data_IF_339430651320
#
_entry.id   IF_339430651320
#
_cell.length_a   1.000
_cell.length_b   1.000
_cell.length_c   1.000
_cell.angle_alpha   90.00
_cell.angle_beta   90.00
_cell.angle_gamma   90.00
#
_symmetry.space_group_name_H-M   'P 1'
#
loop_
_entity.id
_entity.type
_entity.pdbx_description
1 polymer ?
#
# COMPACT_ATOMS: atom_id res chain seq x y z
N UNK A 1 -2.81 59.60 29.99
CA UNK A 1 -1.53 59.84 30.97
C UNK A 1 -0.49 58.36 30.18
N UNK A 2 0.08 59.40 29.76
CA UNK A 2 2.01 59.45 29.80
C UNK A 2 2.71 58.19 30.25
N UNK A 3 3.87 57.76 29.81
CA UNK A 3 4.79 58.66 29.13
C UNK A 3 5.76 57.06 28.40
N UNK A 4 6.68 58.06 27.69
CA UNK A 4 7.82 57.22 26.95
C UNK A 4 8.97 57.16 28.14
N UNK A 5 9.88 55.97 27.72
CA UNK A 5 10.94 56.03 27.78
C UNK A 5 12.39 55.43 27.95
N UNK A 6 13.60 54.86 27.02
CA UNK A 6 14.43 54.34 27.03
C UNK A 6 14.98 53.20 27.38
N UNK A 7 16.18 52.90 26.47
CA UNK A 7 17.09 52.00 26.68
C UNK A 7 17.82 52.11 27.91
N UNK A 8 18.58 50.64 28.21
CA UNK A 8 20.43 50.76 28.11
C UNK A 8 20.83 49.35 28.13
N UNK A 9 22.04 49.18 27.61
CA UNK A 9 22.87 48.34 27.58
C UNK A 9 23.03 47.85 28.68
N UNK A 10 23.47 46.37 29.11
CA UNK A 10 24.35 45.63 30.33
C UNK A 10 25.05 44.58 29.55
N UNK A 11 26.51 44.64 29.14
CA UNK A 11 27.30 43.60 29.07
C UNK A 11 27.73 43.71 30.60
N UNK A 12 28.67 42.61 31.40
CA UNK A 12 29.47 42.09 31.01
C UNK A 12 29.62 40.69 31.53
N UNK A 13 30.73 40.23 31.12
CA UNK A 13 32.30 39.25 31.98
C UNK A 13 31.98 37.72 32.43
N UNK A 14 31.99 37.34 31.39
CA UNK A 14 33.03 35.83 31.36
C UNK A 14 33.67 35.37 33.04
N UNK A 15 33.00 34.73 33.41
CA UNK A 15 34.12 33.69 34.66
C UNK A 15 34.26 32.01 34.38
N UNK A 16 35.03 31.54 33.65
CA UNK A 16 35.91 30.29 33.48
C UNK A 16 35.59 29.69 35.02
N UNK A 17 34.69 28.68 35.09
CA UNK A 17 35.12 27.88 36.57
C UNK A 17 35.56 26.53 35.23
N UNK A 18 36.63 25.97 35.74
CA UNK A 18 36.96 24.45 35.61
C UNK A 18 36.58 23.33 36.54
N UNK A 19 35.69 22.65 36.44
CA UNK A 19 35.11 21.54 37.11
C UNK A 19 35.33 20.12 36.55
N UNK A 20 36.67 19.42 36.90
CA UNK A 20 37.01 17.93 36.53
C UNK A 20 35.52 16.88 37.09
N UNK A 21 34.85 16.89 36.22
CA UNK A 21 33.47 15.82 36.97
C UNK A 21 34.05 14.61 36.41
N UNK A 22 34.06 13.26 36.89
CA UNK A 22 34.23 12.30 36.56
C UNK A 22 32.74 11.22 36.38
N UNK A 23 32.69 10.62 35.17
CA UNK A 23 31.13 10.12 34.59
C UNK A 23 31.16 8.75 35.34
N UNK A 24 30.03 8.60 35.85
CA UNK A 24 29.73 7.14 36.50
C UNK A 24 29.02 6.40 35.06
N UNK A 25 29.75 5.51 34.94
CA UNK A 25 29.41 4.06 34.02
C UNK A 25 28.16 3.70 34.60
N UNK A 26 26.90 4.15 33.63
CA UNK A 26 25.32 3.35 34.16
C UNK A 26 25.73 1.81 33.12
N UNK A 27 25.36 0.82 33.84
CA UNK A 27 24.69 -0.40 33.15
C UNK A 27 24.25 -0.30 32.31
N UNK A 28 24.91 -1.30 31.52
CA UNK A 28 24.46 -1.92 29.90
C UNK A 28 22.94 -2.52 30.43
N UNK A 29 21.72 -2.21 30.17
CA UNK A 29 20.37 -2.90 29.96
C UNK A 29 20.79 -3.78 28.97
N UNK A 30 21.12 -5.14 28.85
CA UNK A 30 20.88 -6.06 27.99
C UNK A 30 19.83 -6.03 27.77
N UNK A 31 19.35 -5.49 26.41
CA UNK A 31 18.19 -5.46 25.57
C UNK A 31 17.90 -6.87 25.08
N UNK A 32 17.34 -7.96 25.18
CA UNK A 32 16.77 -9.31 24.92
C UNK A 32 16.35 -9.00 23.02
N UNK A 33 17.57 -8.50 22.57
CA UNK A 33 17.40 -9.17 21.20
C UNK A 33 16.77 -9.85 20.71
N UNK A 34 15.58 -10.03 20.48
CA UNK A 34 14.98 -11.42 20.18
C UNK A 34 15.30 -11.86 18.59
N UNK A 35 16.26 -12.50 18.67
CA UNK A 35 16.23 -13.27 17.30
C UNK A 35 14.94 -13.38 16.17
N UNK A 36 14.75 -12.45 15.72
CA UNK A 36 13.39 -12.79 14.85
C UNK A 36 13.89 -13.69 13.65
N UNK A 37 13.74 -14.88 14.05
CA UNK A 37 13.83 -16.08 13.02
C UNK A 37 13.73 -15.14 11.38
N UNK A 38 14.66 -15.57 10.53
CA UNK A 38 14.64 -15.49 8.95
C UNK A 38 12.79 -15.28 8.31
N UNK A 39 12.72 -14.97 7.45
CA UNK A 39 11.54 -14.81 7.02
C UNK A 39 11.35 -16.14 6.61
N UNK A 40 10.29 -16.70 6.66
CA UNK A 40 9.89 -18.29 5.22
C UNK A 40 9.36 -17.40 3.94
N UNK A 41 9.99 -17.98 2.73
CA UNK A 41 9.93 -17.63 1.74
C UNK A 41 8.41 -18.74 0.99
N UNK A 42 7.93 -17.94 0.25
CA UNK A 42 6.36 -18.71 0.00
C UNK A 42 6.75 -18.34 -1.62
N UNK A 43 7.04 -19.28 -2.18
CA UNK A 43 6.93 -19.17 -3.73
C UNK A 43 5.28 -19.52 -3.98
N UNK A 44 4.75 -18.19 -5.23
CA UNK A 44 3.68 -18.44 -6.03
C UNK A 44 3.46 -18.39 -7.30
N UNK A 45 2.89 -19.33 -7.56
CA UNK A 45 2.75 -19.28 -9.68
C UNK A 45 1.51 -18.42 -9.57
N UNK A 46 2.26 -17.49 -10.65
CA UNK A 46 1.19 -16.70 -11.32
C UNK A 46 -0.09 -17.34 -11.95
N UNK A 47 -1.21 -17.09 -12.02
CA UNK A 47 -2.54 -17.71 -12.87
C UNK A 47 -2.69 -16.18 -14.11
N UNK A 48 -2.89 -16.63 -15.40
CA UNK A 48 -3.42 -15.65 -15.72
C UNK A 48 -4.69 -14.97 -15.96
N UNK A 49 -4.53 -13.42 -15.49
CA UNK A 49 -5.46 -12.76 -15.63
C UNK A 49 -6.92 -12.43 -16.51
N UNK A 50 -8.06 -13.24 -16.03
CA UNK A 50 -9.22 -13.23 -17.04
C UNK A 50 -10.26 -12.61 -16.40
N UNK A 51 -11.54 -12.58 -16.99
CA UNK A 51 -12.79 -12.48 -16.62
C UNK A 51 -12.91 -12.88 -15.36
N UNK A 52 -12.82 -14.81 -15.49
CA UNK A 52 -13.53 -15.79 -14.36
C UNK A 52 -12.10 -15.42 -13.36
N UNK A 53 -10.88 -15.74 -13.90
CA UNK A 53 -9.75 -16.04 -12.84
C UNK A 53 -10.00 -14.94 -11.62
N UNK A 54 -10.23 -13.46 -11.59
CA UNK A 54 -9.71 -12.59 -11.31
C UNK A 54 -11.21 -11.47 -10.93
N UNK A 55 -12.33 -12.59 -11.09
CA UNK A 55 -13.57 -11.77 -10.53
C UNK A 55 -14.21 -11.36 -8.97
N UNK A 56 -13.24 -11.96 -8.42
CA UNK A 56 -13.28 -11.91 -6.54
C UNK A 56 -12.75 -10.26 -6.24
N UNK A 57 -11.66 -10.01 -7.24
CA UNK A 57 -10.75 -8.83 -7.36
C UNK A 57 -10.96 -7.66 -7.79
N UNK A 58 -11.77 -7.96 -9.42
CA UNK A 58 -12.11 -6.86 -9.70
C UNK A 58 -12.54 -7.21 -11.16
N UNK A 59 -12.09 -6.54 -12.49
CA UNK A 59 -12.45 -6.80 -13.82
C UNK A 59 -11.11 -6.68 -14.70
N UNK A 60 -11.07 -7.89 -15.65
CA UNK A 60 -9.42 -7.56 -16.27
C UNK A 60 -10.09 -6.92 -18.12
N UNK A 61 -10.39 -5.74 -18.52
CA UNK A 61 -10.21 -5.06 -19.36
C UNK A 61 -9.86 -5.14 -20.48
N UNK A 62 -10.06 -5.74 -21.93
CA UNK A 62 -9.65 -6.31 -22.67
C UNK A 62 -9.66 -4.96 -23.90
N UNK A 63 -8.63 -4.73 -25.50
CA UNK A 63 -9.85 -4.43 -25.98
C UNK A 63 -10.92 -4.74 -27.07
N UNK A 64 -12.26 -3.99 -27.29
CA UNK A 64 -12.93 -4.11 -27.33
C UNK A 64 -13.18 -3.39 -29.44
N UNK A 65 -13.80 -3.76 -30.07
CA UNK A 65 -14.40 -3.32 -31.41
C UNK A 65 -14.50 -1.57 -31.09
N UNK A 66 -14.13 -0.71 -31.78
CA UNK A 66 -14.73 0.75 -31.72
C UNK A 66 -16.01 1.12 -32.28
N UNK A 67 -17.01 1.74 -31.44
CA UNK A 67 -18.14 1.94 -30.89
C UNK A 67 -18.89 0.88 -30.67
N UNK A 68 -18.11 0.26 -29.50
CA UNK A 68 -19.09 -0.25 -28.94
C UNK A 68 -19.57 0.32 -27.49
N UNK A 69 -21.25 0.32 -27.39
CA UNK A 69 -21.82 0.80 -26.38
C UNK A 69 -21.15 -0.11 -25.20
N UNK A 70 -21.58 1.08 -24.32
CA UNK A 70 -21.07 0.69 -22.60
C UNK A 70 -21.97 -0.35 -21.51
N UNK A 71 -20.95 -1.67 -21.60
CA UNK A 71 -21.73 -2.61 -21.03
C UNK A 71 -20.90 -3.39 -19.87
N UNK A 72 -21.46 -4.92 -19.51
CA UNK A 72 -20.86 -5.33 -18.45
C UNK A 72 -19.23 -5.48 -18.63
N UNK A 73 -18.72 -5.68 -20.07
CA UNK A 73 -17.33 -5.80 -20.42
C UNK A 73 -16.38 -4.44 -20.00
N UNK A 74 -16.97 -3.56 -19.77
CA UNK A 74 -16.04 -2.30 -19.44
C UNK A 74 -15.82 -2.17 -17.95
N UNK A 75 -14.89 -1.37 -17.30
CA UNK A 75 -14.39 -0.99 -16.10
C UNK A 75 -15.58 -0.28 -15.44
N UNK A 76 -16.24 -1.22 -14.49
CA UNK A 76 -17.09 -0.59 -13.41
C UNK A 76 -16.61 0.26 -12.25
N UNK A 77 -16.25 1.13 -13.25
CA UNK A 77 -16.37 2.69 -12.20
C UNK A 77 -16.48 2.98 -11.28
N UNK A 78 -16.16 3.25 -9.97
CA UNK A 78 -16.32 4.04 -8.83
C UNK A 78 -15.37 5.20 -8.70
N UNK A 79 -15.95 6.29 -8.88
CA UNK A 79 -14.77 7.31 -8.83
C UNK A 79 -15.36 8.39 -7.74
N UNK A 80 -17.17 8.08 -6.92
CA UNK A 80 -18.08 9.13 -6.59
C UNK A 80 -17.41 9.97 -5.31
N UNK A 81 -16.45 9.56 -4.81
CA UNK A 81 -15.66 10.23 -3.51
C UNK A 81 -14.29 10.99 -3.60
N UNK A 82 -14.09 11.53 -4.81
CA UNK A 82 -13.25 13.01 -4.48
C UNK A 82 -12.89 12.92 -6.02
N UNK A 83 -11.88 13.42 -6.37
CA UNK A 83 -11.21 13.98 -7.85
C UNK A 83 -10.63 12.87 -8.23
N UNK A 84 -11.15 12.41 -9.73
CA UNK A 84 -10.29 11.21 -10.28
C UNK A 84 -8.93 12.20 -10.82
N UNK A 85 -8.00 10.85 -10.48
CA UNK A 85 -6.57 11.22 -11.35
C UNK A 85 -6.52 10.49 -12.39
N UNK A 86 -5.94 10.38 -13.49
CA UNK A 86 -5.56 9.74 -14.53
C UNK A 86 -4.26 9.79 -14.72
N UNK A 87 -3.38 9.03 -14.68
CA UNK A 87 -1.21 9.71 -14.96
C UNK A 87 -1.01 8.35 -15.48
N UNK A 88 0.26 9.01 -15.92
CA UNK A 88 1.15 7.37 -16.22
C UNK A 88 2.39 7.71 -14.98
N UNK A 89 2.87 6.43 -14.53
CA UNK A 89 3.65 5.89 -13.57
C UNK A 89 5.09 5.41 -14.17
N UNK A 90 5.99 5.91 -14.40
CA UNK A 90 7.36 5.43 -14.44
C UNK A 90 8.25 4.53 -13.11
N UNK A 91 7.91 3.62 -13.75
CA UNK A 91 8.42 2.38 -12.26
C UNK A 91 9.59 1.53 -13.01
N UNK A 92 10.27 1.47 -11.61
CA UNK A 92 11.41 0.89 -11.86
C UNK A 92 12.07 -0.09 -10.85
N UNK A 93 12.49 -1.49 -11.29
CA UNK A 93 13.01 -2.65 -10.09
C UNK A 93 12.13 -2.64 -9.32
N UNK A 94 10.67 -2.66 -10.26
CA UNK A 94 9.42 -4.08 -9.50
C UNK A 94 9.89 -5.30 -9.14
N UNK A 95 10.54 -6.03 -8.63
CA UNK A 95 11.17 -7.65 -8.92
C UNK A 95 9.75 -8.00 -8.37
N UNK A 96 9.79 -9.33 -8.85
CA UNK A 96 8.84 -10.16 -8.68
C UNK A 96 9.04 -11.03 -7.26
N UNK A 97 8.66 -9.74 -6.08
CA UNK A 97 9.12 -10.43 -5.09
C UNK A 97 8.73 -9.26 -4.23
N UNK A 98 7.32 -9.66 -3.06
CA UNK A 98 6.84 -8.81 -1.99
C UNK A 98 6.36 -9.41 -0.85
N UNK A 99 6.37 -8.62 0.45
CA UNK A 99 5.84 -8.87 1.67
C UNK A 99 4.98 -7.55 2.05
N UNK A 100 4.32 -6.57 1.39
CA UNK A 100 3.46 -5.80 1.77
C UNK A 100 2.48 -6.05 0.40
N UNK A 101 0.89 -5.55 1.01
CA UNK A 101 0.00 -5.56 0.00
C UNK A 101 -0.67 -4.43 1.15
N UNK A 102 -1.26 -3.57 -0.14
CA UNK A 102 -1.80 -2.23 0.09
C UNK A 102 -3.55 -2.42 0.07
N UNK A 103 -4.85 -1.95 0.61
CA UNK A 103 -5.95 -1.45 -0.12
C UNK A 103 -6.00 -0.07 0.14
N UNK A 104 -7.31 0.22 -0.65
CA UNK A 104 -7.93 2.07 -0.92
C UNK A 104 -9.32 1.21 -0.42
N UNK A 105 -9.94 1.86 0.14
CA UNK A 105 -11.01 1.53 0.20
C UNK A 105 -12.30 2.43 0.10
N UNK A 106 -12.31 3.77 -0.92
CA UNK A 106 -13.27 4.79 -1.09
C UNK A 106 -13.83 4.68 -2.41
N UNK A 107 -12.93 4.13 -3.44
CA UNK A 107 -13.08 3.91 -4.49
C UNK A 107 -12.52 2.70 -5.40
N UNK A 108 -12.51 2.35 -6.69
CA UNK A 108 -12.19 1.61 -7.56
C UNK A 108 -10.87 2.30 -8.21
N UNK A 109 -9.76 1.33 -8.37
CA UNK A 109 -8.97 1.72 -9.05
C UNK A 109 -8.24 1.16 -10.50
N UNK A 110 -7.94 1.57 -11.24
CA UNK A 110 -7.38 1.11 -12.65
C UNK A 110 -6.18 1.31 -13.00
N UNK A 111 -5.27 -0.12 -13.22
CA UNK A 111 -3.99 0.09 -14.06
C UNK A 111 -3.77 -0.89 -15.05
N UNK A 112 -2.92 -0.54 -16.30
CA UNK A 112 -2.09 -1.14 -16.97
C UNK A 112 -1.18 -0.63 -17.48
N UNK A 113 0.40 -1.59 -18.45
CA UNK A 113 0.97 -1.00 -18.99
C UNK A 113 0.44 -0.59 -20.10
N UNK A 114 1.24 0.73 -20.10
CA UNK A 114 1.45 1.47 -21.55
C UNK A 114 1.41 0.65 -22.91
N UNK A 115 2.24 -0.11 -22.48
CA UNK A 115 2.93 -0.98 -23.77
C UNK A 115 2.09 -1.92 -23.87
N UNK A 116 1.52 -2.26 -22.77
CA UNK A 116 0.97 -4.13 -23.05
C UNK A 116 2.11 -4.70 -22.88
N UNK A 117 3.32 -4.21 -22.15
CA UNK A 117 4.19 -5.33 -21.35
C UNK A 117 3.56 -6.19 -20.36
N UNK A 118 3.95 -7.67 -20.51
CA UNK A 118 4.36 -8.88 -19.47
C UNK A 118 4.17 -8.01 -17.82
N UNK A 119 3.11 -8.10 -16.50
CA UNK A 119 3.50 -7.85 -15.90
C UNK A 119 2.29 -8.67 -14.67
N UNK A 120 2.43 -8.29 -13.39
CA UNK A 120 2.36 -9.30 -12.33
C UNK A 120 1.84 -8.52 -11.12
N UNK A 121 0.64 -9.08 -10.49
CA UNK A 121 -0.05 -8.21 -9.54
C UNK A 121 -0.63 -9.77 -7.74
N UNK A 122 0.41 -9.12 -7.27
CA UNK A 122 -0.25 -10.12 -5.87
C UNK A 122 -1.63 -9.59 -5.33
N UNK A 123 -2.56 -10.04 -5.42
CA UNK A 123 -3.74 -9.69 -4.84
C UNK A 123 -3.86 -10.75 -3.18
N UNK A 124 -5.41 -9.99 -2.54
CA UNK A 124 -5.85 -10.91 -1.29
C UNK A 124 -7.32 -10.06 -1.88
N UNK A 125 -8.67 -10.65 -1.93
CA UNK A 125 -9.92 -10.13 -1.57
C UNK A 125 -10.06 -9.14 -0.44
N UNK A 126 -11.01 -8.25 -1.03
CA UNK A 126 -11.62 -6.83 0.17
C UNK A 126 -11.97 -7.36 1.23
N UNK A 127 -11.95 -6.96 1.90
CA UNK A 127 -11.80 -7.71 3.69
C UNK A 127 -12.56 -6.29 4.36
N UNK A 128 -12.80 -4.93 3.72
CA UNK A 128 -13.66 -4.15 4.52
C UNK A 128 -15.01 -4.64 5.21
N UNK A 129 -15.30 -4.11 6.42
CA UNK A 129 -16.08 -4.41 7.46
C UNK A 129 -17.03 -3.17 7.31
N UNK A 130 -18.39 -2.88 7.05
CA UNK A 130 -19.29 -2.58 7.29
C UNK A 130 -19.59 -2.01 8.92
N UNK A 131 -19.26 -0.97 9.63
CA UNK A 131 -19.09 -0.82 10.79
C UNK A 131 -20.67 -0.87 11.73
N UNK A 132 -21.99 -1.40 11.07
CA UNK A 132 -22.99 -1.71 11.65
C UNK A 132 -22.78 -3.07 11.85
N UNK A 133 -22.17 -3.73 10.98
CA UNK A 133 -21.85 -5.43 11.18
C UNK A 133 -20.57 -5.80 12.22
N UNK A 134 -20.10 -4.89 12.74
CA UNK A 134 -19.17 -4.92 14.64
C UNK A 134 -19.70 -5.33 15.66
N UNK A 135 -20.10 -6.53 15.71
CA UNK A 135 -21.01 -6.71 16.92
C UNK A 135 -20.30 -6.65 18.49
N UNK A 136 -18.54 -6.58 18.29
CA UNK A 136 -17.57 -6.57 19.61
C UNK A 136 -16.20 -5.98 18.71
N UNK A 137 -15.69 -5.63 19.14
CA UNK A 137 -14.08 -4.69 18.38
C UNK A 137 -13.25 -5.55 18.60
N UNK A 138 -13.04 -6.55 19.74
CA UNK A 138 -12.30 -7.25 20.21
C UNK A 138 -11.73 -8.60 19.79
N UNK A 139 -13.16 -9.35 19.63
CA UNK A 139 -13.28 -10.89 19.91
C UNK A 139 -13.00 -11.27 18.19
N UNK A 140 -13.52 -10.70 16.95
CA UNK A 140 -13.52 -10.99 15.70
C UNK A 140 -12.22 -10.47 14.76
N UNK A 141 -10.99 -10.41 15.40
CA UNK A 141 -9.71 -10.07 14.73
C UNK A 141 -9.50 -8.70 13.73
N UNK A 142 -10.88 -7.79 13.92
CA UNK A 142 -11.18 -6.85 13.01
C UNK A 142 -10.08 -5.66 13.33
N UNK A 143 -9.13 -4.74 12.66
CA UNK A 143 -8.22 -3.77 12.60
C UNK A 143 -9.27 -2.69 12.00
N UNK A 144 -8.73 -1.54 12.44
CA UNK A 144 -8.98 -0.32 12.38
C UNK A 144 -7.88 0.64 11.72
N UNK A 145 -8.43 1.12 10.59
CA UNK A 145 -7.70 1.74 9.27
C UNK A 145 -7.33 2.77 10.43
N UNK A 146 -6.13 3.67 9.89
CA UNK A 146 -5.65 5.07 10.03
C UNK A 146 -6.99 6.26 9.16
N UNK A 147 -7.24 5.44 8.02
CA UNK A 147 -8.55 5.69 7.61
C UNK A 147 -9.68 5.93 7.78
N UNK A 148 -10.12 5.36 8.96
CA UNK A 148 -11.23 4.81 9.56
C UNK A 148 -12.60 3.75 9.67
N UNK A 149 -12.01 3.06 8.34
CA UNK A 149 -12.87 1.84 8.23
C UNK A 149 -12.11 0.96 9.19
N UNK A 150 -12.97 -0.03 9.34
CA UNK A 150 -12.75 -1.43 9.67
C UNK A 150 -12.51 -2.66 8.64
N UNK A 151 -11.69 -3.47 8.90
CA UNK A 151 -11.09 -4.52 7.75
C UNK A 151 -10.84 -5.79 8.67
N UNK A 152 -10.35 -6.87 7.98
CA UNK A 152 -9.54 -8.00 8.74
C UNK A 152 -8.63 -8.05 8.02
N UNK A 153 -7.53 -8.23 8.23
CA UNK A 153 -6.11 -8.09 7.43
C UNK A 153 -5.85 -9.49 6.95
N UNK A 154 -5.15 -9.28 5.52
CA UNK A 154 -5.45 -10.51 4.88
C UNK A 154 -4.37 -11.50 5.45
N UNK A 155 -5.05 -12.57 5.02
CA UNK A 155 -4.40 -13.79 5.63
C UNK A 155 -3.08 -14.50 4.58
N UNK A 156 -1.70 -14.61 4.74
CA UNK A 156 -0.71 -15.32 3.74
C UNK A 156 -1.14 -16.18 2.60
N UNK A 157 -2.26 -17.53 3.19
CA UNK A 157 -2.63 -18.31 2.67
C UNK A 157 -4.01 -17.57 1.41
N UNK A 158 -4.44 -16.09 1.74
CA UNK A 158 -5.17 -15.68 0.74
C UNK A 158 -4.71 -15.18 -0.51
N UNK A 159 -3.53 -14.79 -0.58
CA UNK A 159 -2.58 -14.39 -1.06
C UNK A 159 -2.56 -15.33 -2.39
N UNK A 160 -2.81 -14.73 -3.85
CA UNK A 160 -2.89 -14.90 -5.19
C UNK A 160 -2.10 -13.85 -5.80
N UNK A 161 -1.32 -14.72 -7.06
CA UNK A 161 -0.86 -14.01 -7.77
C UNK A 161 -1.14 -14.18 -9.30
N UNK A 162 -1.11 -12.61 -10.01
CA UNK A 162 -2.03 -13.08 -11.74
C UNK A 162 -1.01 -12.26 -12.25
N UNK A 163 -0.90 -13.13 -13.27
CA UNK A 163 0.03 -12.64 -14.99
C UNK A 163 -1.02 -11.56 -15.87
N UNK A 164 -0.50 -10.48 -16.14
CA UNK A 164 -1.20 -10.15 -17.10
C UNK A 164 -0.61 -9.38 -18.21
N UNK A 165 -0.56 -9.68 -19.63
CA UNK A 165 -0.32 -9.77 -20.50
C UNK A 165 -0.69 -9.32 -22.00
N UNK A 166 -0.60 -8.97 -22.66
CA UNK A 166 -1.00 -8.15 -23.71
C UNK A 166 -1.67 -6.77 -23.46
N UNK A 167 -2.42 -6.02 -24.27
CA UNK A 167 -3.47 -4.85 -24.44
C UNK A 167 -4.11 -4.94 -23.15
N UNK A 168 -4.21 -5.31 -21.95
CA UNK A 168 -5.20 -5.43 -20.70
C UNK A 168 -4.68 -4.24 -19.95
N UNK A 169 -5.59 -4.17 -18.87
CA UNK A 169 -5.46 -3.51 -17.62
C UNK A 169 -6.46 -4.28 -16.50
N UNK A 170 -6.24 -4.12 -15.36
CA UNK A 170 -6.91 -4.53 -14.21
C UNK A 170 -7.71 -3.40 -13.40
N UNK A 171 -8.87 -3.27 -13.44
CA UNK A 171 -9.88 -2.76 -12.55
C UNK A 171 -9.87 -3.59 -10.95
N UNK A 172 -9.34 -2.64 -10.37
CA UNK A 172 -9.47 -3.21 -9.07
C UNK A 172 -11.07 -3.09 -8.34
N UNK A 173 -11.57 -4.18 -7.48
CA UNK A 173 -12.40 -3.34 -6.28
C UNK A 173 -11.99 -2.94 -5.38
N UNK A 174 -12.69 -1.55 -5.08
CA UNK A 174 -12.50 -1.28 -3.80
C UNK A 174 -12.53 -2.04 -2.94
N UNK A 175 -11.18 -1.95 -1.96
CA UNK A 175 -10.71 -2.34 -1.02
C UNK A 175 -9.96 -3.60 -1.43
N UNK A 176 -9.76 -4.05 -2.65
CA UNK A 176 -8.85 -5.06 -3.01
C UNK A 176 -7.51 -4.99 -2.57
N UNK A 177 -6.91 -5.45 -1.75
CA UNK A 177 -5.38 -6.11 -1.50
C UNK A 177 -4.63 -5.71 -2.47
N UNK A 178 -3.61 -5.29 -2.74
CA UNK A 178 -2.66 -5.60 -3.81
C UNK A 178 -1.19 -5.07 -3.90
N UNK A 179 0.05 -6.25 -4.36
CA UNK A 179 0.79 -5.83 -4.67
C UNK A 179 1.32 -5.50 -6.03
N UNK A 180 1.95 -4.57 -6.38
CA UNK A 180 2.47 -4.37 -7.83
C UNK A 180 2.03 -3.02 -8.57
N UNK A 181 2.22 -2.54 -9.68
CA UNK A 181 2.91 -3.40 -10.22
C UNK A 181 4.13 -4.18 -10.62
N UNK A 182 4.64 -5.59 -10.91
CA UNK A 182 5.63 -5.93 -10.98
C UNK A 182 6.19 -6.35 -12.01
N UNK A 183 7.30 -6.63 -12.41
CA UNK A 183 7.39 -6.79 -13.42
C UNK A 183 9.01 -7.65 -13.80
N UNK A 184 9.49 -8.00 -15.02
CA UNK A 184 10.91 -8.59 -15.34
C UNK A 184 11.93 -7.45 -15.47
N UNK A 185 11.58 -6.46 -16.31
CA UNK A 185 11.89 -5.65 -16.79
C UNK A 185 12.44 -4.69 -16.08
N UNK A 186 14.20 -3.86 -16.49
CA UNK A 186 14.42 -2.45 -15.19
C UNK A 186 13.67 -1.90 -15.03
N UNK A 187 12.48 -1.22 -16.17
CA UNK A 187 11.76 -0.23 -15.94
C UNK A 187 10.19 -0.24 -16.86
N UNK A 188 9.35 0.15 -16.65
CA UNK A 188 8.02 0.26 -17.20
C UNK A 188 6.95 0.86 -16.98
N UNK A 189 6.36 2.01 -18.19
CA UNK A 189 5.41 2.67 -17.88
C UNK A 189 3.91 1.87 -17.41
N UNK A 190 3.24 2.36 -16.76
CA UNK A 190 1.49 2.30 -16.39
C UNK A 190 1.01 3.51 -16.42
N UNK A 191 -0.39 3.14 -17.02
CA UNK A 191 -1.08 4.33 -16.42
C UNK A 191 -1.64 3.98 -14.77
N UNK A 192 -2.14 4.89 -14.54
CA UNK A 192 -3.05 4.38 -13.44
C UNK A 192 -4.24 5.79 -12.87
N UNK A 193 -5.65 5.61 -12.60
CA UNK A 193 -6.66 5.92 -12.43
C UNK A 193 -7.36 5.50 -11.02
N UNK A 194 -6.94 6.66 -9.81
CA UNK A 194 -7.97 6.36 -8.77
C UNK A 194 -7.94 8.27 -8.17
N UNK A 195 -8.58 8.33 -7.06
CA UNK A 195 -8.58 9.45 -6.85
C UNK A 195 -6.76 10.34 -6.54
N UNK A 196 -7.27 11.39 -6.44
CA UNK A 196 -5.95 12.50 -6.31
C UNK A 196 -4.92 12.48 -5.13
N UNK A 197 -6.29 12.20 -3.95
CA UNK A 197 -4.98 11.54 -2.70
C UNK A 197 -5.27 10.49 -2.38
N UNK A 198 -5.45 9.28 -3.12
CA UNK A 198 -5.34 8.04 -2.39
C UNK A 198 -4.38 7.76 -1.89
N UNK A 199 -3.18 7.94 -2.04
CA UNK A 199 -2.08 7.80 -1.12
C UNK A 199 -1.23 8.41 -0.16
N UNK A 200 -2.59 9.65 0.22
CA UNK A 200 -2.49 10.38 0.98
C UNK A 200 -3.52 9.62 2.47
N UNK A 201 -4.17 9.68 2.12
CA UNK A 201 -5.97 9.82 3.11
C UNK A 201 -6.59 8.45 3.22
N UNK A 202 -6.19 7.38 1.74
CA UNK A 202 -7.09 5.98 1.95
C UNK A 202 -5.99 5.20 1.20
N UNK A 203 -5.04 4.61 1.97
CA UNK A 203 -3.71 3.84 1.52
C UNK A 203 -3.75 2.86 3.40
N UNK A 204 -4.25 1.91 3.33
CA UNK A 204 -3.96 0.71 4.34
C UNK A 204 -3.30 -0.13 3.96
N UNK A 205 -2.15 -0.77 4.97
CA UNK A 205 -0.89 -1.89 4.00
C UNK A 205 -1.03 -2.70 4.90
N UNK A 206 -0.81 -4.07 4.98
CA UNK A 206 -0.28 -5.15 5.70
C UNK A 206 1.32 -5.58 5.61
N UNK A 207 1.85 -6.05 6.65
CA UNK A 207 3.50 -6.00 6.55
C UNK A 207 3.64 -7.93 7.16
N UNK A 208 3.43 -8.45 6.38
CA UNK A 208 3.95 -10.18 5.90
C UNK A 208 5.05 -10.64 6.73
N UNK A 209 5.84 -9.94 6.56
CA UNK A 209 7.13 -10.00 6.87
C UNK A 209 7.13 -9.61 8.16
N UNK A 210 6.35 -8.67 9.21
CA UNK A 210 6.81 -8.06 10.05
C UNK A 210 5.47 -8.93 11.32
N UNK A 211 3.87 -9.28 10.59
CA UNK A 211 3.26 -9.75 11.23
C UNK A 211 3.06 -11.57 11.00
N UNK A 212 3.41 -12.11 9.73
CA UNK A 212 3.26 -13.24 9.52
C UNK A 212 4.99 -13.88 9.62
N UNK A 213 6.08 -13.34 9.43
CA UNK A 213 7.17 -13.83 9.09
C UNK A 213 7.12 -14.53 7.70
N UNK A 214 6.46 -13.88 6.57
CA UNK A 214 6.52 -14.14 4.90
C UNK A 214 6.90 -13.22 4.22
N UNK A 215 7.51 -13.77 2.85
CA UNK A 215 7.99 -12.81 2.03
C UNK A 215 7.45 -13.96 0.94
N UNK A 216 7.00 -13.21 -0.15
CA UNK A 216 6.56 -14.04 -1.56
C UNK A 216 7.32 -13.64 -2.20
N UNK A 217 7.90 -14.84 -3.25
CA UNK A 217 8.20 -14.46 -4.18
C UNK A 217 7.47 -15.38 -5.18
N UNK A 218 7.31 -14.71 -6.63
CA UNK A 218 6.31 -15.49 -7.67
C UNK A 218 7.52 -16.06 -9.00
N UNK A 219 7.04 -17.62 -8.76
CA UNK A 219 7.31 -18.61 -9.70
C UNK A 219 6.38 -18.10 -11.03
N UNK A 220 7.60 -17.60 -12.23
CA UNK A 220 7.07 -17.81 -13.81
C UNK A 220 7.62 -19.42 -14.07
#
# INVERSE_FOLDING_TARGET
MIAVSSSSSFSPHLRVFSSSSTRPKKMDSSSVESTKSAPKIVSLKAVDATASSFADFGQVVSASPDGEEFGPRDAQLDLSRGIPRFYIMNLRDRKLRFSTITHHASVTQCLGSVGGGEWYLGVAKPSIVDPINVENEDENGLAKSSCGHYYKPPHPDEVRVFRVAGPKFLKLNAGTWHAGPLFKLTEMDFYNLELSNTNAVDHTTHNFRKEDGVVFLIED
#
